data_IF_782663669593
#
_entry.id   IF_782663669593
#
_cell.length_a   1.000
_cell.length_b   1.000
_cell.length_c   1.000
_cell.angle_alpha   90.00
_cell.angle_beta   90.00
_cell.angle_gamma   90.00
#
_symmetry.space_group_name_H-M   'P 1'
#
loop_
_entity.id
_entity.type
_entity.pdbx_description
1 polymer ?
#
# COMPACT_ATOMS: atom_id res chain seq x y z
N UNK A 1 -0.88 -6.43 7.95
CA UNK A 1 -1.01 -5.93 9.38
C UNK A 1 -1.40 -4.37 8.81
N UNK A 2 -1.78 -4.10 7.78
CA UNK A 2 -1.45 -2.72 7.21
C UNK A 2 -2.55 -1.59 7.34
N UNK A 3 -3.53 -2.00 8.02
CA UNK A 3 -4.29 -1.21 8.66
C UNK A 3 -4.31 0.03 9.46
N UNK A 4 -4.07 1.52 9.69
CA UNK A 4 -3.82 2.11 10.93
C UNK A 4 -3.70 1.91 12.25
N UNK A 5 -5.09 1.68 12.77
CA UNK A 5 -5.27 0.47 14.09
C UNK A 5 -4.13 -0.77 14.00
N UNK A 6 -4.48 -1.86 13.58
CA UNK A 6 -3.43 -2.91 13.28
C UNK A 6 -1.99 -2.51 13.55
N UNK A 7 -1.75 -1.13 13.02
CA UNK A 7 -0.31 -1.10 13.34
C UNK A 7 0.08 -0.30 14.66
N UNK A 8 -0.97 0.57 15.27
CA UNK A 8 -0.64 1.21 16.51
C UNK A 8 -1.04 -0.05 17.44
N UNK A 9 -2.07 -1.10 17.49
CA UNK A 9 -2.14 -2.23 18.37
C UNK A 9 -1.16 -3.04 18.28
N UNK A 10 -0.34 -3.18 17.01
CA UNK A 10 1.31 -3.79 16.79
C UNK A 10 2.22 -3.11 17.68
N UNK A 11 2.35 -1.83 17.37
CA UNK A 11 3.33 -1.00 18.49
C UNK A 11 2.91 -1.05 19.97
N UNK A 12 2.16 -1.06 20.52
CA UNK A 12 1.73 -1.36 21.96
C UNK A 12 1.94 -2.80 22.35
N UNK A 13 1.70 -3.75 21.37
CA UNK A 13 1.64 -5.23 21.69
C UNK A 13 3.52 -4.98 21.69
N UNK A 14 4.55 -4.66 21.07
CA UNK A 14 5.75 -5.22 20.87
C UNK A 14 5.81 -6.61 20.71
N UNK A 15 5.51 -6.86 19.79
CA UNK A 15 5.43 -8.63 19.88
C UNK A 15 6.98 -8.82 19.54
N UNK A 16 7.07 -10.04 20.29
CA UNK A 16 8.56 -10.37 20.31
C UNK A 16 8.88 -11.62 20.45
N UNK A 17 7.83 -12.17 19.83
CA UNK A 17 7.55 -13.91 18.92
C UNK A 17 6.60 -13.80 18.45
N UNK A 18 7.18 -15.43 17.43
CA UNK A 18 5.50 -15.27 16.53
C UNK A 18 4.00 -15.51 17.21
N UNK A 19 4.01 -16.15 17.99
CA UNK A 19 2.86 -16.03 19.01
C UNK A 19 2.14 -15.22 19.67
N UNK A 20 2.93 -14.00 19.69
CA UNK A 20 2.12 -12.56 19.75
C UNK A 20 1.56 -11.86 18.37
N UNK A 21 2.33 -12.05 17.18
CA UNK A 21 1.78 -12.10 16.01
C UNK A 21 0.22 -12.39 15.48
N UNK A 22 0.40 -13.78 15.86
CA UNK A 22 -0.94 -14.69 16.59
C UNK A 22 -2.00 -14.40 17.50
N UNK A 23 -1.53 -14.03 18.58
CA UNK A 23 -2.29 -13.22 19.36
C UNK A 23 -3.01 -12.03 18.42
N UNK A 24 -2.33 -10.82 18.07
CA UNK A 24 -2.41 -9.63 18.08
C UNK A 24 -3.45 -9.90 16.49
N UNK A 25 -3.40 -10.65 15.19
CA UNK A 25 -4.42 -11.04 14.28
C UNK A 25 -5.83 -11.38 14.91
N UNK A 26 -5.95 -12.56 16.32
CA UNK A 26 -7.15 -12.84 16.56
C UNK A 26 -7.61 -11.96 17.40
N UNK A 27 -6.74 -10.78 18.01
CA UNK A 27 -7.47 -10.09 18.76
C UNK A 27 -8.19 -8.83 18.43
N UNK A 28 -7.45 -8.45 17.03
CA UNK A 28 -7.86 -7.03 16.89
C UNK A 28 -8.96 -7.52 15.57
N UNK A 29 -9.96 -7.61 16.25
CA UNK A 29 -11.57 -7.98 15.53
C UNK A 29 -12.41 -7.56 16.34
N UNK A 30 -13.83 -6.83 15.28
CA UNK A 30 -14.89 -5.84 16.57
C UNK A 30 -15.64 -7.14 17.41
N UNK A 31 -15.34 -7.06 18.68
CA UNK A 31 -15.27 -8.17 19.93
C UNK A 31 -14.64 -8.24 20.76
N UNK A 32 -13.62 -9.38 20.64
CA UNK A 32 -12.01 -9.85 21.15
C UNK A 32 -11.15 -8.12 21.36
N UNK A 33 -11.39 -7.41 20.02
CA UNK A 33 -10.74 -5.81 20.72
C UNK A 33 -10.29 -5.16 22.38
N UNK A 34 -12.04 -5.81 23.00
CA UNK A 34 -12.37 -5.16 23.85
C UNK A 34 -10.83 -5.83 25.15
N UNK A 35 -10.60 -6.96 25.34
CA UNK A 35 -9.84 -8.09 25.76
C UNK A 35 -8.17 -7.20 25.55
N UNK A 36 -8.03 -6.68 24.53
CA UNK A 36 -6.71 -6.21 24.26
C UNK A 36 -6.04 -5.38 25.34
N UNK A 37 -6.70 -4.41 26.02
CA UNK A 37 -5.57 -4.34 27.18
C UNK A 37 -5.13 -4.94 28.02
N UNK A 38 -6.36 -5.78 28.97
CA UNK A 38 -5.92 -7.14 29.69
C UNK A 38 -5.04 -7.92 29.18
N UNK A 39 -4.53 -8.19 27.73
CA UNK A 39 -3.51 -9.44 27.01
C UNK A 39 -1.98 -8.43 27.41
N UNK A 40 -2.24 -7.00 26.90
CA UNK A 40 -1.08 -5.79 26.87
C UNK A 40 -1.00 -5.75 28.32
N UNK A 41 -1.83 -5.81 29.43
CA UNK A 41 -0.93 -5.67 30.81
C UNK A 41 -0.30 -6.96 31.32
N UNK A 42 -0.96 -8.09 30.71
CA UNK A 42 -0.60 -9.68 30.84
C UNK A 42 0.63 -9.71 30.77
N UNK A 43 0.58 -9.33 29.10
CA UNK A 43 2.10 -9.58 28.62
C UNK A 43 3.05 -8.71 29.15
N UNK A 44 2.80 -7.50 29.49
CA UNK A 44 3.73 -6.43 30.35
C UNK A 44 4.26 -6.80 31.39
N UNK A 45 3.23 -7.62 32.30
CA UNK A 45 3.68 -8.14 34.14
C UNK A 45 2.56 -9.33 34.00
N UNK A 46 3.77 -10.33 33.38
CA UNK A 46 2.97 -12.21 33.40
C UNK A 46 2.80 -12.13 34.73
N UNK A 47 3.56 -11.75 35.75
CA UNK A 47 3.33 -12.05 37.17
C UNK A 47 2.60 -12.00 38.05
N UNK A 48 1.42 -10.56 37.37
CA UNK A 48 0.32 -10.13 38.07
C UNK A 48 -0.71 -10.89 37.40
N UNK A 49 -0.66 -12.26 36.29
CA UNK A 49 -2.13 -12.72 35.81
C UNK A 49 -2.22 -13.97 36.70
N UNK A 50 -3.28 -14.09 37.38
CA UNK A 50 -4.20 -14.32 38.16
C UNK A 50 -4.64 -15.65 37.66
N UNK A 51 -4.88 -16.66 37.54
CA UNK A 51 -5.98 -17.98 37.46
C UNK A 51 -6.58 -18.60 38.01
N UNK A 52 -8.32 -18.69 38.08
CA UNK A 52 -9.40 -19.33 38.88
C UNK A 52 -8.85 -20.39 39.49
N UNK A 53 -8.39 -21.27 38.70
CA UNK A 53 -7.66 -22.82 39.50
C UNK A 53 -6.13 -22.72 38.93
N UNK A 54 -4.95 -23.30 39.49
CA UNK A 54 -3.87 -23.94 39.08
C UNK A 54 -3.95 -25.29 37.17
N UNK A 55 -5.32 -25.40 37.10
CA UNK A 55 -5.58 -26.31 36.09
C UNK A 55 -5.22 -25.50 34.57
N UNK A 56 -6.05 -23.96 34.96
CA UNK A 56 -5.98 -22.94 33.57
C UNK A 56 -4.85 -22.39 33.28
N UNK A 57 -3.59 -22.38 34.53
CA UNK A 57 -2.30 -22.01 33.70
C UNK A 57 -1.89 -22.12 32.89
N UNK A 58 -1.56 -23.74 32.70
CA UNK A 58 -0.99 -24.14 31.32
C UNK A 58 -1.33 -23.84 29.91
N UNK A 59 -2.75 -23.59 29.62
CA UNK A 59 -3.81 -23.59 28.73
C UNK A 59 -3.70 -21.88 28.89
N UNK A 60 -3.95 -21.46 29.32
CA UNK A 60 -3.69 -20.01 28.99
C UNK A 60 -2.68 -18.87 29.37
N UNK A 61 -1.11 -19.86 30.07
CA UNK A 61 -0.23 -19.20 30.51
C UNK A 61 0.59 -18.40 28.77
N UNK A 62 0.49 -18.93 27.99
CA UNK A 62 0.66 -18.87 26.41
C UNK A 62 -0.18 -17.02 25.73
N UNK A 63 -1.39 -16.90 26.01
CA UNK A 63 -2.09 -15.79 26.40
C UNK A 63 -2.73 -14.46 27.43
N UNK A 64 -1.17 -14.95 28.16
CA UNK A 64 -1.58 -14.13 29.59
C UNK A 64 -2.88 -14.05 30.51
N UNK A 65 -3.31 -15.75 30.52
CA UNK A 65 -4.63 -15.45 31.09
C UNK A 65 -5.73 -15.12 30.52
N UNK A 66 -5.74 -14.94 28.94
CA UNK A 66 -6.49 -14.56 28.28
C UNK A 66 -7.13 -15.59 27.50
N UNK A 67 -8.52 -15.71 27.19
CA UNK A 67 -8.75 -17.08 26.43
C UNK A 67 -9.16 -16.19 24.80
N UNK A 68 -8.24 -16.75 23.97
CA UNK A 68 -8.02 -16.11 22.65
C UNK A 68 -8.04 -17.20 21.69
N UNK A 69 -8.56 -18.37 21.92
CA UNK A 69 -8.66 -19.30 20.53
C UNK A 69 -9.59 -20.55 21.06
N UNK A 70 -10.00 -20.90 20.51
CA UNK A 70 -11.14 -21.76 20.02
C UNK A 70 -10.55 -23.40 20.58
N UNK A 71 -9.31 -23.33 20.37
CA UNK A 71 -8.60 -24.81 21.04
C UNK A 71 -8.45 -24.55 22.63
N UNK A 72 -8.94 -23.10 23.14
CA UNK A 72 -7.87 -22.90 24.66
C UNK A 72 -9.52 -23.42 25.06
N UNK A 73 -10.60 -22.78 24.44
CA UNK A 73 -11.97 -23.64 25.08
C UNK A 73 -12.02 -25.03 25.33
N UNK A 74 -11.61 -25.67 24.07
CA UNK A 74 -11.76 -27.79 23.75
C UNK A 74 -11.10 -27.54 25.47
N UNK A 75 -9.81 -27.10 25.10
CA UNK A 75 -8.62 -27.39 26.51
C UNK A 75 -9.24 -27.72 27.79
N UNK A 76 -9.69 -26.51 27.94
CA UNK A 76 -10.31 -25.98 29.53
C UNK A 76 -11.40 -26.78 29.86
N UNK A 77 -12.62 -27.65 28.67
CA UNK A 77 -13.62 -28.54 29.11
C UNK A 77 -13.03 -29.59 29.70
N UNK A 78 -11.86 -30.13 28.36
CA UNK A 78 -11.18 -31.60 28.79
C UNK A 78 -10.65 -31.38 30.07
N UNK A 79 -9.60 -29.90 30.24
CA UNK A 79 -9.07 -30.24 31.66
C UNK A 79 -9.66 -30.17 32.75
N UNK A 80 -10.52 -29.30 32.85
CA UNK A 80 -11.21 -29.35 33.83
C UNK A 80 -12.62 -30.39 34.22
N UNK A 81 -13.24 -30.46 33.42
CA UNK A 81 -14.70 -31.62 33.40
C UNK A 81 -14.39 -32.82 33.04
N UNK A 82 -13.19 -32.97 32.18
CA UNK A 82 -12.89 -34.32 31.82
C UNK A 82 -13.67 -34.66 30.87
N UNK A 83 -13.44 -34.07 29.80
CA UNK A 83 -14.41 -33.91 28.43
C UNK A 83 -13.66 -35.12 27.75
N UNK A 84 -14.10 -35.60 26.57
CA UNK A 84 -12.99 -36.19 25.15
C UNK A 84 -13.29 -34.95 24.61
N UNK A 85 -11.98 -35.44 23.74
CA UNK A 85 -11.77 -34.53 22.21
C UNK A 85 -13.15 -34.35 21.52
N UNK A 86 -13.86 -35.08 20.95
CA UNK A 86 -14.93 -35.76 20.07
C UNK A 86 -16.11 -34.36 21.12
N UNK A 87 -16.48 -34.40 22.34
CA UNK A 87 -17.38 -34.06 22.88
C UNK A 87 -16.76 -32.47 23.54
N UNK A 88 -16.10 -32.02 23.61
CA UNK A 88 -15.19 -30.80 23.43
C UNK A 88 -15.36 -29.97 22.18
N UNK A 89 -15.14 -30.45 20.82
CA UNK A 89 -15.32 -29.76 19.48
C UNK A 89 -17.39 -29.50 19.30
N UNK A 90 -17.43 -30.35 19.96
CA UNK A 90 -19.59 -30.10 19.96
C UNK A 90 -20.04 -29.03 20.82
N UNK A 91 -18.84 -28.61 22.06
CA UNK A 91 -19.38 -27.78 23.20
C UNK A 91 -18.58 -26.29 22.37
N UNK A 92 -17.53 -26.61 21.67
CA UNK A 92 -16.97 -25.37 20.60
C UNK A 92 -18.33 -24.80 19.80
N UNK A 93 -18.77 -25.54 19.51
CA UNK A 93 -19.61 -25.90 18.27
C UNK A 93 -20.69 -25.09 18.63
N UNK A 94 -21.33 -25.64 19.59
CA UNK A 94 -22.58 -25.19 20.39
C UNK A 94 -22.53 -23.50 20.78
N UNK A 95 -21.39 -23.26 21.19
CA UNK A 95 -20.93 -22.17 21.92
C UNK A 95 -21.27 -20.78 20.46
N UNK A 96 -20.42 -21.46 19.76
CA UNK A 96 -20.05 -20.33 18.49
C UNK A 96 -21.57 -20.41 17.95
N UNK A 97 -22.11 -21.21 18.01
CA UNK A 97 -23.80 -20.93 16.84
C UNK A 97 -24.89 -20.37 17.97
N UNK A 98 -24.26 -20.00 19.34
CA UNK A 98 -25.23 -19.28 20.28
C UNK A 98 -26.41 -20.32 20.75
N UNK A 99 -26.38 -21.76 20.70
CA UNK A 99 -27.69 -22.27 21.00
C UNK A 99 -27.86 -22.34 22.23
N UNK A 100 -28.51 -21.20 23.30
CA UNK A 100 -28.95 -21.35 24.38
C UNK A 100 -29.05 -22.56 25.07
N UNK A 101 -30.25 -23.77 24.67
CA UNK A 101 -30.40 -24.74 25.06
C UNK A 101 -29.62 -25.68 25.36
N UNK A 102 -28.50 -25.54 24.29
CA UNK A 102 -27.31 -26.39 24.58
C UNK A 102 -26.31 -25.96 25.12
N UNK A 103 -26.19 -24.83 25.39
CA UNK A 103 -25.09 -24.08 26.56
C UNK A 103 -25.75 -24.61 27.92
N UNK A 104 -26.71 -24.24 28.05
CA UNK A 104 -27.18 -24.25 29.48
C UNK A 104 -26.97 -25.91 29.51
N UNK A 105 -27.52 -26.92 29.06
CA UNK A 105 -27.38 -28.41 29.32
C UNK A 105 -25.98 -28.53 29.49
N UNK A 106 -24.76 -28.12 28.59
CA UNK A 106 -23.26 -28.08 28.53
C UNK A 106 -22.72 -27.68 30.15
N UNK A 107 -23.30 -26.57 30.42
CA UNK A 107 -23.26 -25.79 31.44
C UNK A 107 -23.04 -27.32 32.89
N UNK A 108 -24.45 -27.53 32.57
CA UNK A 108 -24.81 -28.66 34.39
C UNK A 108 -23.76 -29.64 33.66
N UNK A 109 -23.30 -29.92 32.92
CA UNK A 109 -22.37 -31.51 32.41
C UNK A 109 -21.27 -30.80 32.95
N UNK A 110 -20.79 -29.39 32.71
CA UNK A 110 -19.32 -28.73 32.61
C UNK A 110 -19.00 -28.80 34.58
N UNK A 111 -19.89 -28.07 34.92
CA UNK A 111 -20.42 -28.11 36.51
C UNK A 111 -19.95 -29.10 37.42
N UNK A 112 -21.04 -30.07 37.06
CA UNK A 112 -22.45 -31.72 38.16
C UNK A 112 -21.59 -32.67 37.59
N UNK A 113 -21.01 -32.91 35.80
CA UNK A 113 -21.26 -33.41 35.43
C UNK A 113 -21.81 -34.32 34.65
N UNK A 114 -22.15 -35.39 34.13
CA UNK A 114 -22.77 -36.61 33.18
C UNK A 114 -22.85 -37.81 33.31
N UNK A 115 -22.53 -39.12 33.97
CA UNK A 115 -22.44 -40.49 34.12
C UNK A 115 -22.36 -41.15 32.97
N UNK A 116 -23.79 -40.32 32.26
CA UNK A 116 -24.74 -41.10 30.83
C UNK A 116 -23.56 -41.01 29.82
N UNK A 117 -23.26 -39.64 29.98
CA UNK A 117 -22.28 -39.35 28.78
C UNK A 117 -20.68 -38.97 28.88
N UNK A 118 -20.47 -40.02 30.10
CA UNK A 118 -19.15 -40.10 30.66
C UNK A 118 -18.35 -38.48 30.94
N UNK A 119 -18.96 -38.11 31.48
CA UNK A 119 -18.27 -36.54 31.95
C UNK A 119 -18.41 -36.81 33.29
N UNK A 120 -16.93 -36.79 33.96
CA UNK A 120 -16.81 -36.32 35.66
C UNK A 120 -17.44 -35.07 35.85
N UNK A 121 -17.13 -34.20 35.24
CA UNK A 121 -17.58 -32.35 36.26
C UNK A 121 -16.72 -31.76 36.84
N UNK A 122 -16.69 -30.21 36.97
CA UNK A 122 -15.76 -29.62 37.48
C UNK A 122 -15.31 -29.79 38.79
N UNK A 123 -16.75 -30.11 39.59
CA UNK A 123 -16.61 -30.41 40.81
C UNK A 123 -16.59 -31.98 41.12
N UNK A 124 -16.53 -32.64 40.50
CA UNK A 124 -15.52 -34.74 40.94
C UNK A 124 -14.04 -34.15 40.61
N UNK A 125 -13.44 -32.87 40.01
CA UNK A 125 -12.57 -32.81 39.84
C UNK A 125 -11.62 -32.08 40.81
N UNK A 126 -12.70 -31.29 41.94
CA UNK A 126 -11.72 -30.83 43.10
C UNK A 126 -12.17 -28.83 42.98
N UNK A 127 -12.99 -28.44 41.59
CA UNK A 127 -13.46 -27.23 41.56
C UNK A 127 -14.98 -26.75 42.24
N UNK A 128 -14.65 -25.93 42.39
CA UNK A 128 -16.20 -25.66 43.59
C UNK A 128 -16.95 -24.76 42.54
N UNK A 129 -17.87 -25.30 43.11
CA UNK A 129 -19.28 -24.57 41.66
C UNK A 129 -19.04 -23.14 41.51
N UNK A 130 -18.74 -22.49 42.11
CA UNK A 130 -18.80 -20.89 42.10
C UNK A 130 -17.83 -20.77 40.31
N UNK A 131 -16.09 -20.96 41.18
CA UNK A 131 -15.81 -20.94 39.90
C UNK A 131 -15.77 -21.68 38.81
N UNK A 132 -16.16 -22.91 38.50
CA UNK A 132 -16.75 -23.68 37.62
C UNK A 132 -17.59 -22.86 36.60
N UNK A 133 -18.76 -21.87 37.69
CA UNK A 133 -19.56 -21.14 36.99
C UNK A 133 -19.11 -20.13 36.08
N UNK A 134 -18.48 -19.44 36.85
CA UNK A 134 -17.03 -18.13 36.58
C UNK A 134 -16.69 -18.45 34.96
N UNK A 135 -16.00 -19.56 34.95
CA UNK A 135 -15.11 -20.12 34.03
C UNK A 135 -16.30 -20.32 32.88
N UNK A 136 -17.06 -21.19 33.62
CA UNK A 136 -18.35 -21.32 31.68
C UNK A 136 -18.84 -20.06 31.26
N UNK A 137 -18.98 -18.99 32.48
CA UNK A 137 -18.99 -17.73 31.67
C UNK A 137 -18.66 -16.82 30.97
N UNK A 138 -17.20 -17.09 31.51
CA UNK A 138 -16.04 -16.55 30.67
C UNK A 138 -15.81 -16.82 29.59
N UNK A 139 -15.54 -18.25 29.58
CA UNK A 139 -16.02 -19.10 27.63
C UNK A 139 -17.11 -18.91 27.14
N UNK A 140 -18.21 -18.66 27.92
CA UNK A 140 -19.66 -17.88 26.78
C UNK A 140 -19.17 -16.80 26.30
N UNK A 141 -18.78 -15.87 27.29
CA UNK A 141 -18.57 -14.07 26.25
C UNK A 141 -17.11 -14.65 25.69
N UNK A 142 -16.22 -14.90 25.49
CA UNK A 142 -15.12 -15.11 24.59
C UNK A 142 -15.79 -16.12 22.98
N UNK A 143 -16.47 -17.81 23.41
CA UNK A 143 -16.52 -18.32 22.68
C UNK A 143 -17.53 -17.83 20.97
N UNK A 144 -18.09 -16.83 21.80
CA UNK A 144 -18.78 -15.33 20.43
C UNK A 144 -17.83 -15.25 19.42
N UNK A 145 -16.45 -14.85 19.98
CA UNK A 145 -15.67 -14.27 19.24
C UNK A 145 -14.30 -15.16 18.92
N UNK A 146 -14.06 -16.20 19.53
CA UNK A 146 -12.73 -16.93 19.63
C UNK A 146 -12.48 -16.89 18.11
N UNK A 147 -10.86 -17.18 18.16
CA UNK A 147 -10.35 -17.51 17.25
C UNK A 147 -9.79 -18.68 16.45
N UNK A 148 -10.05 -19.26 15.35
CA UNK A 148 -9.53 -20.66 15.14
C UNK A 148 -7.80 -20.48 14.88
N UNK A 149 -7.20 -20.85 15.74
CA UNK A 149 -4.77 -20.61 16.26
C UNK A 149 -4.11 -21.07 14.82
N UNK A 150 -5.01 -22.17 14.27
CA UNK A 150 -4.24 -22.90 12.69
C UNK A 150 -4.42 -21.67 11.64
N UNK A 151 -5.69 -20.81 11.69
CA UNK A 151 -5.91 -19.80 10.41
C UNK A 151 -5.22 -18.41 11.15
N UNK A 152 -4.75 -18.19 12.47
CA UNK A 152 -4.34 -16.93 12.47
C UNK A 152 -2.89 -17.18 12.45
N UNK A 153 -2.63 -18.53 13.14
CA UNK A 153 -0.19 -19.01 12.57
C UNK A 153 -0.33 -18.83 11.55
N UNK A 154 -1.45 -19.58 10.54
CA UNK A 154 -1.15 -19.25 8.96
C UNK A 154 -0.79 -18.00 8.16
N UNK A 155 -1.72 -17.01 8.90
CA UNK A 155 -1.52 -15.69 8.79
C UNK A 155 -0.44 -14.79 9.19
N UNK A 156 -0.05 -15.02 10.71
CA UNK A 156 1.15 -14.65 11.12
C UNK A 156 2.18 -14.94 11.04
N UNK A 157 2.48 -16.62 10.11
CA UNK A 157 3.63 -16.98 9.56
C UNK A 157 4.09 -16.04 8.25
N UNK A 158 2.87 -15.69 7.08
CA UNK A 158 3.30 -14.92 6.00
C UNK A 158 3.26 -13.74 6.74
N UNK A 159 3.03 -12.96 7.58
CA UNK A 159 3.06 -11.07 7.62
C UNK A 159 4.39 -11.41 8.38
N UNK A 160 4.95 -12.58 8.83
CA UNK A 160 6.41 -12.04 9.52
C UNK A 160 7.38 -12.41 8.24
N UNK A 161 7.12 -13.26 7.14
CA UNK A 161 7.88 -13.79 6.28
C UNK A 161 8.27 -12.33 4.75
N UNK A 162 6.79 -11.69 5.27
CA UNK A 162 6.52 -10.16 4.33
C UNK A 162 7.59 -9.27 5.07
N UNK A 163 7.71 -9.21 6.21
CA UNK A 163 8.06 -7.88 7.42
C UNK A 163 9.74 -8.32 7.59
N UNK A 164 10.04 -9.33 7.33
CA UNK A 164 11.82 -10.31 7.04
C UNK A 164 11.82 -10.27 5.69
N UNK A 165 11.20 -10.02 4.89
CA UNK A 165 11.63 -9.64 3.43
C UNK A 165 11.58 -7.95 2.76
N UNK A 166 10.91 -7.49 3.92
CA UNK A 166 10.60 -6.07 3.73
C UNK A 166 12.29 -5.80 4.62
N UNK A 167 12.83 -6.16 5.59
CA UNK A 167 13.66 -5.74 6.35
C UNK A 167 15.16 -6.14 5.77
N UNK A 168 15.12 -6.93 5.22
CA UNK A 168 16.55 -6.99 4.47
C UNK A 168 16.85 -6.94 3.20
N UNK A 169 15.79 -7.44 2.43
CA UNK A 169 15.76 -7.24 0.98
C UNK A 169 14.36 -5.81 0.56
N UNK A 170 14.35 -4.98 1.11
CA UNK A 170 14.05 -3.51 1.42
C UNK A 170 13.62 -3.49 -0.48
N UNK A 171 14.57 -3.52 -1.75
CA UNK A 171 14.34 -2.60 -2.79
C UNK A 171 13.62 -4.19 -3.67
N UNK A 172 13.82 -5.70 -3.35
CA UNK A 172 13.40 -6.48 -4.07
C UNK A 172 11.98 -6.39 -3.47
N UNK A 173 11.89 -6.73 -1.90
CA UNK A 173 10.33 -6.85 -1.86
C UNK A 173 9.38 -5.71 -2.28
N UNK A 174 10.04 -3.99 -2.35
CA UNK A 174 9.20 -3.02 -3.07
C UNK A 174 9.14 -2.95 -4.80
N UNK A 175 10.00 -3.39 -5.20
CA UNK A 175 9.48 -3.67 -6.57
C UNK A 175 8.81 -5.01 -6.94
N UNK A 176 8.73 -6.00 -5.93
CA UNK A 176 7.55 -6.88 -6.08
C UNK A 176 6.36 -6.78 -5.80
N UNK A 177 6.02 -5.73 -4.27
CA UNK A 177 4.90 -4.90 -4.00
C UNK A 177 3.99 -4.28 -5.08
N UNK A 178 5.21 -3.24 -5.73
CA UNK A 178 4.57 -2.33 -7.03
C UNK A 178 4.43 -3.33 -7.79
N UNK A 179 5.05 -4.31 -8.47
CA UNK A 179 4.56 -4.99 -9.28
C UNK A 179 2.68 -6.43 -9.39
N UNK A 180 2.85 -6.49 -7.94
CA UNK A 180 1.48 -6.80 -7.48
C UNK A 180 0.54 -6.06 -7.77
N UNK A 181 0.45 -4.88 -7.68
CA UNK A 181 -0.65 -4.02 -7.59
C UNK A 181 -0.48 -3.22 -9.18
N UNK A 182 0.51 -3.61 -10.43
CA UNK A 182 0.64 -2.27 -11.12
C UNK A 182 -0.62 -2.43 -12.34
N UNK A 183 -1.76 -3.01 -11.88
CA UNK A 183 -2.88 -2.56 -12.11
C UNK A 183 -3.40 -1.30 -11.58
N UNK A 184 -3.08 -0.85 -10.23
CA UNK A 184 -3.62 -0.26 -9.61
C UNK A 184 -2.67 1.42 -9.70
N UNK A 185 -2.86 2.13 -9.94
CA UNK A 185 -1.71 3.34 -10.46
C UNK A 185 -1.91 4.11 -9.46
N UNK A 186 -3.01 4.19 -8.30
CA UNK A 186 -2.87 4.46 -7.00
C UNK A 186 -2.33 4.36 -6.17
N UNK A 187 -2.26 3.08 -6.06
CA UNK A 187 -1.31 1.86 -5.34
C UNK A 187 0.46 1.92 -5.62
N UNK A 188 0.23 1.96 -6.75
CA UNK A 188 2.17 2.53 -7.52
C UNK A 188 2.51 3.63 -6.55
N UNK A 189 1.51 4.86 -7.27
CA UNK A 189 1.93 5.77 -6.81
C UNK A 189 2.37 5.76 -4.72
N UNK A 190 1.34 5.23 -4.19
CA UNK A 190 1.37 4.66 -2.68
C UNK A 190 3.11 4.43 -2.51
N UNK A 191 3.12 3.17 -3.12
CA UNK A 191 4.29 2.86 -2.80
C UNK A 191 5.80 3.25 -3.44
N UNK A 192 5.80 4.04 -4.38
CA UNK A 192 6.84 4.45 -4.63
C UNK A 192 7.25 5.95 -3.99
N UNK A 193 6.24 6.18 -3.04
CA UNK A 193 6.67 7.08 -2.05
C UNK A 193 7.18 6.55 -0.99
N UNK A 194 6.32 5.74 -0.54
CA UNK A 194 6.94 5.07 0.54
C UNK A 194 8.79 4.07 0.61
N UNK A 195 8.89 3.93 -0.94
CA UNK A 195 10.32 3.36 -2.00
C UNK A 195 11.28 5.13 -1.62
N UNK A 196 10.96 6.10 -1.96
CA UNK A 196 11.59 6.98 -1.86
C UNK A 196 12.18 7.22 0.14
N UNK A 197 11.08 7.19 0.27
CA UNK A 197 11.39 7.40 2.33
C UNK A 197 11.89 6.79 3.11
N UNK A 198 12.36 5.07 1.98
CA UNK A 198 13.11 4.21 2.45
C UNK A 198 14.39 4.47 1.96
N UNK A 199 14.74 5.47 1.34
CA UNK A 199 16.00 6.46 0.20
C UNK A 199 16.16 4.97 -0.88
N UNK A 200 14.71 4.60 -1.43
CA UNK A 200 15.16 3.68 -2.22
C UNK A 200 14.74 4.77 -3.50
N UNK A 201 15.77 4.90 -4.70
CA UNK A 201 15.17 5.81 -5.85
C UNK A 201 14.40 4.56 -6.93
N UNK A 202 13.84 5.48 -7.33
CA UNK A 202 12.92 5.09 -8.74
C UNK A 202 13.87 5.71 -10.11
N UNK A 203 13.58 4.80 -10.96
CA UNK A 203 14.60 5.07 -11.92
C UNK A 203 13.13 5.02 -13.20
N UNK A 204 13.59 6.19 -14.14
CA UNK A 204 12.59 6.24 -15.18
C UNK A 204 12.18 4.67 -16.08
N UNK A 205 11.12 4.09 -16.88
CA UNK A 205 11.49 3.29 -17.93
C UNK A 205 12.07 3.49 -19.03
N UNK A 206 13.06 2.85 -19.36
CA UNK A 206 13.67 2.71 -20.15
C UNK A 206 13.72 1.50 -21.34
N UNK A 207 13.79 1.93 -22.60
CA UNK A 207 12.85 0.95 -23.15
C UNK A 207 14.24 -0.37 -23.62
N UNK A 208 15.31 0.00 -23.05
CA UNK A 208 16.34 -1.13 -23.26
C UNK A 208 16.64 -1.86 -22.32
N UNK A 209 16.32 -0.92 -20.75
CA UNK A 209 16.49 -1.83 -19.77
C UNK A 209 15.26 -2.68 -19.25
N UNK A 210 14.07 -1.49 -18.82
CA UNK A 210 12.85 -2.09 -18.29
C UNK A 210 12.30 -3.30 -18.88
N UNK A 211 11.48 -4.01 -17.40
CA UNK A 211 10.88 -5.35 -17.98
C UNK A 211 9.49 -4.74 -17.92
N UNK A 212 8.36 -5.76 -18.22
CA UNK A 212 7.13 -5.28 -18.03
C UNK A 212 6.74 -5.23 -16.37
N UNK A 213 7.66 -6.11 -15.37
CA UNK A 213 7.05 -5.47 -14.04
C UNK A 213 8.09 -4.48 -13.27
N UNK A 214 8.17 -4.19 -12.34
CA UNK A 214 9.05 -3.25 -11.75
C UNK A 214 10.25 -4.29 -11.45
N UNK A 215 11.52 -3.56 -11.80
CA UNK A 215 12.55 -4.68 -11.50
C UNK A 215 13.64 -4.17 -10.79
N UNK A 216 14.80 -4.94 -9.56
CA UNK A 216 15.84 -4.49 -9.27
C UNK A 216 16.91 -3.72 -10.31
N UNK A 217 17.50 -2.90 -9.88
CA UNK A 217 18.35 -2.06 -10.86
C UNK A 217 19.59 -1.60 -9.84
N UNK A 218 20.11 -2.39 -8.93
CA UNK A 218 21.43 -1.49 -8.25
C UNK A 218 20.60 -1.65 -6.93
N UNK A 219 20.94 -0.83 -6.63
CA UNK A 219 20.25 -0.18 -5.16
C UNK A 219 19.17 0.69 -5.51
N UNK A 220 18.41 1.03 -6.84
CA UNK A 220 17.36 1.70 -7.33
C UNK A 220 16.17 0.47 -8.07
N UNK A 221 15.06 0.94 -8.48
CA UNK A 221 14.20 0.00 -8.74
C UNK A 221 13.70 0.97 -10.12
N UNK A 222 13.69 0.30 -10.99
CA UNK A 222 13.58 0.50 -12.02
C UNK A 222 11.74 0.26 -12.27
N UNK A 223 11.27 1.45 -13.18
CA UNK A 223 9.89 1.61 -13.86
C UNK A 223 9.52 0.78 -14.24
N UNK A 224 8.04 -0.27 -14.07
CA UNK A 224 7.98 -1.50 -15.06
C UNK A 224 7.28 -0.51 -16.15
N UNK A 225 7.47 -1.23 -17.41
CA UNK A 225 6.72 -0.32 -18.38
C UNK A 225 5.37 -1.01 -18.57
N UNK A 226 4.73 -2.11 -18.14
CA UNK A 226 3.16 -1.92 -17.96
C UNK A 226 2.72 -1.30 -16.87
N UNK A 227 3.38 -0.51 -15.85
CA UNK A 227 2.99 0.49 -15.66
C UNK A 227 2.42 2.12 -16.02
N UNK A 228 3.04 2.02 -17.41
CA UNK A 228 2.79 3.15 -18.20
C UNK A 228 1.50 3.11 -18.60
N UNK A 229 0.66 3.99 -18.86
CA UNK A 229 -0.30 4.27 -18.91
C UNK A 229 -0.91 3.68 -20.93
N UNK A 230 -1.64 3.25 -20.64
CA UNK A 230 -1.62 2.63 -22.05
C UNK A 230 -0.97 1.72 -22.84
N UNK A 231 -0.17 1.02 -22.35
CA UNK A 231 1.21 -0.06 -22.05
C UNK A 231 0.24 -1.23 -22.42
N UNK A 232 0.31 -2.05 -23.83
CA UNK A 232 -0.18 -3.43 -23.52
C UNK A 232 0.70 -4.99 -23.25
N UNK A 233 0.18 -5.62 -22.40
CA UNK A 233 1.35 -6.64 -22.47
C UNK A 233 1.75 -7.18 -23.35
N UNK A 234 1.09 -7.50 -24.63
CA UNK A 234 2.05 -7.97 -25.88
C UNK A 234 3.15 -7.10 -26.28
N UNK A 235 2.54 -5.85 -26.50
CA UNK A 235 3.25 -5.03 -26.52
C UNK A 235 4.67 -5.09 -25.99
N UNK A 236 4.61 -4.98 -24.55
CA UNK A 236 5.99 -5.26 -23.75
C UNK A 236 7.00 -6.19 -24.17
N UNK A 237 5.80 -7.39 -24.12
CA UNK A 237 6.48 -9.04 -24.11
C UNK A 237 7.21 -8.86 -25.96
N UNK A 238 6.63 -8.19 -26.77
CA UNK A 238 7.27 -7.66 -28.23
C UNK A 238 8.69 -7.35 -27.89
N UNK A 239 8.81 -5.97 -27.09
CA UNK A 239 9.64 -5.40 -27.23
C UNK A 239 10.90 -6.44 -26.45
N UNK A 240 10.62 -6.94 -25.00
CA UNK A 240 11.22 -7.79 -24.48
C UNK A 240 12.10 -8.64 -25.31
N UNK A 241 11.20 -9.65 -26.12
CA UNK A 241 11.73 -10.50 -26.39
C UNK A 241 12.55 -10.35 -27.82
N UNK A 242 11.99 -8.74 -28.50
CA UNK A 242 13.00 -8.38 -29.77
C UNK A 242 14.54 -7.87 -29.50
N UNK A 243 14.83 -6.94 -28.54
CA UNK A 243 15.50 -6.59 -27.60
C UNK A 243 16.08 -7.70 -27.29
N UNK A 244 16.42 -8.48 -26.46
CA UNK A 244 16.46 -9.89 -26.21
C UNK A 244 17.27 -10.83 -27.24
N UNK A 245 16.57 -10.94 -28.02
CA UNK A 245 17.18 -11.75 -29.69
C UNK A 245 18.51 -10.95 -30.18
N UNK A 246 17.95 -9.57 -30.50
CA UNK A 246 18.59 -9.11 -31.59
C UNK A 246 19.41 -7.78 -31.12
N UNK A 247 19.97 -7.53 -29.68
CA UNK A 247 20.44 -6.61 -28.75
C UNK A 247 19.32 -5.52 -28.62
N UNK A 248 20.01 -4.12 -27.89
CA UNK A 248 19.44 -3.03 -27.64
C UNK A 248 18.91 -2.44 -28.99
N UNK A 249 17.99 -1.73 -28.42
CA UNK A 249 17.56 -0.71 -29.54
C UNK A 249 18.06 0.88 -29.88
N UNK A 250 18.58 1.09 -30.97
CA UNK A 250 19.57 2.09 -31.16
C UNK A 250 18.94 3.52 -31.31
N UNK A 251 17.76 3.86 -31.46
CA UNK A 251 16.89 4.80 -32.47
C UNK A 251 15.59 4.08 -32.30
N UNK A 252 15.11 5.78 -32.54
CA UNK A 252 13.36 5.71 -32.50
C UNK A 252 13.22 5.03 -34.18
N UNK A 253 14.00 5.18 -35.42
CA UNK A 253 13.34 4.39 -36.42
C UNK A 253 14.03 2.58 -36.15
N UNK A 254 14.88 2.38 -35.47
CA UNK A 254 15.67 0.95 -35.18
C UNK A 254 14.36 0.68 -34.29
N UNK A 255 13.83 0.87 -33.74
CA UNK A 255 12.72 0.57 -33.00
C UNK A 255 11.27 0.46 -33.33
N UNK A 256 11.06 1.42 -34.32
CA UNK A 256 9.94 1.27 -35.08
C UNK A 256 9.86 -0.03 -36.18
N UNK A 257 11.12 0.23 -37.25
CA UNK A 257 11.19 -1.17 -37.76
C UNK A 257 11.32 -2.65 -37.41
N UNK A 258 11.96 -2.70 -36.23
CA UNK A 258 11.98 -4.04 -35.48
C UNK A 258 10.80 -4.10 -35.03
N UNK A 259 9.79 -3.45 -34.68
CA UNK A 259 8.80 -3.58 -34.01
C UNK A 259 7.40 -3.66 -34.91
N UNK A 260 7.67 -2.89 -36.51
CA UNK A 260 6.34 -3.09 -36.99
C UNK A 260 5.97 -4.36 -37.53
N UNK A 261 4.38 -3.98 -37.11
CA UNK A 261 3.36 -5.13 -37.49
C UNK A 261 3.32 -5.96 -36.27
N UNK A 262 3.87 -5.43 -35.01
CA UNK A 262 3.68 -6.08 -33.69
C UNK A 262 2.63 -4.81 -32.90
N UNK A 263 1.63 -4.74 -32.55
CA UNK A 263 0.76 -3.90 -32.07
C UNK A 263 1.06 -2.16 -31.48
N UNK A 264 2.44 -1.96 -31.85
CA UNK A 264 2.95 -0.83 -31.84
C UNK A 264 2.42 0.52 -32.39
N UNK A 265 1.58 1.32 -31.99
CA UNK A 265 0.64 2.03 -32.55
C UNK A 265 1.28 3.73 -32.20
N UNK A 266 0.81 4.89 -32.76
CA UNK A 266 1.67 6.37 -32.22
C UNK A 266 1.12 6.24 -31.21
N UNK A 267 0.00 5.98 -30.81
CA UNK A 267 -0.09 6.06 -29.28
C UNK A 267 0.74 5.56 -27.88
N UNK A 268 1.03 4.36 -28.59
CA UNK A 268 2.21 3.86 -27.43
C UNK A 268 3.47 4.36 -27.57
N UNK A 269 4.09 5.11 -28.63
CA UNK A 269 5.57 5.53 -28.84
C UNK A 269 5.18 7.06 -27.92
N UNK A 270 4.57 7.84 -28.65
CA UNK A 270 3.73 8.94 -27.52
C UNK A 270 3.97 8.69 -25.97
N UNK A 271 3.49 7.44 -25.43
CA UNK A 271 3.49 7.48 -24.47
C UNK A 271 4.63 6.86 -23.82
N UNK A 272 5.17 6.32 -24.41
CA UNK A 272 6.95 6.07 -24.02
C UNK A 272 7.75 7.08 -24.22
N UNK A 273 7.35 8.32 -25.19
CA UNK A 273 7.98 9.60 -25.25
C UNK A 273 7.44 10.33 -23.83
N UNK A 274 6.88 10.28 -23.52
CA UNK A 274 6.20 11.30 -22.35
C UNK A 274 6.89 10.96 -21.47
N UNK A 275 6.78 9.15 -21.23
CA UNK A 275 7.11 8.19 -19.87
C UNK A 275 8.92 8.48 -19.61
N UNK A 276 9.77 8.93 -20.88
CA UNK A 276 10.92 9.21 -20.84
C UNK A 276 11.61 7.90 -21.28
N UNK A 277 11.36 7.04 -21.68
CA UNK A 277 11.73 5.43 -22.05
C UNK A 277 12.59 5.61 -23.06
N UNK A 278 12.54 6.53 -23.96
CA UNK A 278 13.46 6.71 -25.24
C UNK A 278 14.43 7.55 -24.93
N UNK A 279 14.87 7.69 -23.56
CA UNK A 279 15.86 9.13 -23.20
C UNK A 279 17.03 8.42 -23.43
N UNK A 280 17.61 7.10 -23.30
CA UNK A 280 18.74 6.58 -24.02
C UNK A 280 19.14 6.63 -24.97
N UNK A 281 18.39 6.81 -25.98
CA UNK A 281 18.88 7.84 -27.15
C UNK A 281 19.80 8.34 -27.33
N UNK A 282 19.32 9.65 -26.24
CA UNK A 282 20.49 10.92 -26.32
C UNK A 282 19.76 12.00 -26.82
N UNK A 283 18.55 12.26 -27.66
CA UNK A 283 17.34 12.40 -28.22
C UNK A 283 16.73 13.20 -27.17
N UNK A 284 16.44 14.69 -27.27
CA UNK A 284 15.47 15.51 -26.64
C UNK A 284 13.87 14.65 -26.57
N UNK A 285 13.14 14.37 -26.06
CA UNK A 285 11.82 14.07 -25.43
C UNK A 285 11.04 15.07 -26.69
N UNK A 286 11.45 16.58 -26.59
CA UNK A 286 10.54 17.07 -27.79
C UNK A 286 11.46 16.95 -29.10
N UNK A 287 12.04 16.90 -29.74
CA UNK A 287 12.77 16.34 -30.48
C UNK A 287 11.96 14.62 -31.07
N UNK A 288 11.35 14.24 -29.96
CA UNK A 288 11.06 12.80 -30.33
C UNK A 288 9.77 13.08 -31.07
N UNK A 289 9.09 13.63 -30.22
CA UNK A 289 7.49 14.39 -29.87
C UNK A 289 7.38 14.63 -31.62
N UNK A 290 7.94 15.62 -31.69
CA UNK A 290 8.06 16.32 -33.83
C UNK A 290 8.45 15.25 -34.41
N UNK A 291 8.98 13.94 -34.24
CA UNK A 291 9.04 13.26 -35.50
C UNK A 291 8.60 11.97 -35.19
N UNK A 292 7.94 11.32 -34.22
CA UNK A 292 7.76 10.05 -34.18
C UNK A 292 6.39 9.84 -34.91
N UNK A 293 5.71 10.42 -35.05
CA UNK A 293 4.66 10.21 -35.60
C UNK A 293 4.89 9.69 -37.48
N UNK A 294 6.01 10.72 -38.17
CA UNK A 294 6.37 10.39 -39.45
C UNK A 294 7.24 9.50 -39.66
N UNK A 295 8.51 9.10 -38.66
CA UNK A 295 8.80 7.83 -38.23
C UNK A 295 7.85 6.32 -39.05
N UNK A 296 6.97 6.48 -37.70
CA UNK A 296 6.11 5.04 -37.79
C UNK A 296 5.25 5.10 -38.94
N UNK A 297 5.20 5.95 -39.69
CA UNK A 297 4.21 6.32 -40.91
C UNK A 297 5.36 5.63 -42.16
N UNK A 298 6.31 6.67 -42.20
CA UNK A 298 7.59 6.10 -43.51
C UNK A 298 8.04 4.30 -43.09
N UNK A 299 7.81 4.08 -41.86
CA UNK A 299 8.58 2.31 -41.98
C UNK A 299 7.13 1.73 -42.15
N UNK A 300 5.99 2.07 -41.54
CA UNK A 300 4.74 1.28 -42.11
C UNK A 300 4.68 1.46 -43.27
N UNK A 301 4.82 2.27 -44.54
CA UNK A 301 5.10 2.47 -46.04
C UNK A 301 6.04 1.71 -46.42
N UNK A 302 7.07 1.40 -46.28
CA UNK A 302 8.52 1.34 -46.73
C UNK A 302 7.97 -0.60 -46.66
N UNK A 303 7.88 -0.91 -45.03
CA UNK A 303 6.90 -2.46 -45.34
C UNK A 303 5.94 -3.00 -45.81
N UNK A 304 4.96 -1.67 -46.43
CA UNK A 304 3.91 -2.17 -47.52
C UNK A 304 4.62 -2.65 -48.83
N UNK A 305 5.65 -1.62 -49.35
CA UNK A 305 5.97 -1.31 -50.42
C UNK A 305 7.38 -2.67 -50.47
N UNK A 306 7.40 -3.03 -49.68
CA UNK A 306 8.43 -4.06 -49.69
C UNK A 306 7.38 -5.55 -49.50
N UNK A 307 6.35 -5.62 -48.94
CA UNK A 307 5.43 -6.26 -49.35
C UNK A 307 4.86 -6.74 -50.59
N UNK A 308 5.03 -5.81 -51.72
CA UNK A 308 4.33 -5.72 -52.85
C UNK A 308 5.11 -6.59 -54.29
N UNK A 309 6.37 -6.24 -53.46
CA UNK A 309 7.10 -7.07 -54.41
C UNK A 309 7.93 -5.84 -55.49
N UNK A 310 7.87 -4.39 -54.86
CA UNK A 310 8.58 -3.49 -55.07
C UNK A 310 9.83 -3.63 -54.77
N UNK A 311 10.97 -3.97 -55.40
CA UNK A 311 12.49 -3.29 -54.74
C UNK A 311 12.72 -1.83 -54.99
N UNK A 312 12.99 -1.85 -53.46
CA UNK A 312 13.25 -0.64 -52.96
C UNK A 312 14.31 -0.14 -54.04
N UNK A 313 14.55 1.46 -54.51
CA UNK A 313 16.23 2.05 -54.79
C UNK A 313 16.85 1.78 -53.23
N UNK A 314 16.63 1.67 -52.18
CA UNK A 314 17.58 1.47 -51.07
C UNK A 314 18.04 0.41 -50.88
N UNK A 315 17.69 -1.17 -51.24
CA UNK A 315 18.09 -2.29 -51.81
C UNK A 315 19.80 -2.63 -52.20
N UNK A 316 19.81 -1.58 -53.30
CA UNK A 316 21.11 -1.70 -54.05
C UNK A 316 22.15 -0.54 -53.15
N UNK A 317 21.98 0.24 -52.11
CA UNK A 317 22.17 1.42 -51.69
C UNK A 317 23.56 0.94 -50.82
N UNK A 318 24.46 1.71 -51.08
CA UNK A 318 26.11 1.44 -50.05
C UNK A 318 25.51 1.61 -48.71
N UNK A 319 26.04 1.22 -47.25
CA UNK A 319 25.71 1.76 -46.38
C UNK A 319 26.44 3.11 -45.74
N UNK A 320 26.98 3.39 -46.80
CA UNK A 320 27.16 5.20 -46.49
C UNK A 320 25.90 5.94 -46.93
N UNK A 321 25.26 5.32 -47.59
CA UNK A 321 24.21 6.64 -48.27
C UNK A 321 23.01 6.08 -47.80
N UNK A 322 23.16 4.67 -46.47
CA UNK A 322 22.02 4.20 -45.81
C UNK A 322 21.71 5.74 -44.64
N UNK A 323 23.13 5.68 -44.14
CA UNK A 323 23.16 6.87 -43.31
C UNK A 323 23.01 8.28 -44.16
N UNK A 324 22.72 8.63 -44.56
CA UNK A 324 21.92 10.01 -45.52
C UNK A 324 20.16 9.77 -45.27
N UNK A 325 19.72 8.75 -44.65
CA UNK A 325 18.53 9.21 -44.27
C UNK A 325 18.19 8.53 -43.44
N UNK A 326 19.06 8.49 -41.84
CA UNK A 326 18.60 8.49 -40.46
C UNK A 326 17.86 9.86 -40.26
N UNK A 327 17.13 9.64 -39.17
CA UNK A 327 15.92 10.76 -39.03
C UNK A 327 16.89 11.85 -38.63
N UNK A 328 15.84 12.93 -39.38
CA UNK A 328 16.90 14.19 -39.09
C UNK A 328 15.71 15.21 -37.54
N UNK A 329 16.28 15.22 -36.60
CA UNK A 329 15.84 15.59 -35.31
C UNK A 329 16.01 17.08 -36.11
N UNK A 330 14.78 17.87 -35.46
CA UNK A 330 14.55 19.38 -35.52
C UNK A 330 15.39 19.76 -34.15
N UNK A 331 16.35 21.02 -34.73
CA UNK A 331 16.65 21.99 -33.22
C UNK A 331 15.09 22.94 -32.57
N UNK A 332 15.20 22.21 -31.40
CA UNK A 332 14.09 22.59 -30.95
C UNK A 332 14.31 22.29 -29.58
N UNK A 333 15.68 22.01 -28.88
CA UNK A 333 15.85 21.89 -27.20
C UNK A 333 15.14 20.94 -26.47
N UNK A 334 14.80 20.50 -25.32
CA UNK A 334 14.14 19.92 -24.55
C UNK A 334 12.78 20.70 -23.82
N UNK A 335 12.08 20.43 -23.33
CA UNK A 335 10.40 20.87 -22.95
C UNK A 335 11.12 21.82 -21.56
N UNK A 336 10.85 22.86 -20.88
CA UNK A 336 11.14 23.01 -19.78
C UNK A 336 10.87 21.61 -18.89
N UNK A 337 11.62 22.15 -17.77
CA UNK A 337 11.31 21.06 -16.45
C UNK A 337 9.73 20.64 -16.33
N UNK A 338 9.20 21.46 -15.52
CA UNK A 338 7.59 21.67 -15.55
C UNK A 338 6.74 20.93 -16.77
N UNK A 339 7.15 21.50 -17.78
CA UNK A 339 6.36 20.01 -18.78
C UNK A 339 6.69 19.12 -19.02
N UNK A 340 8.46 18.78 -18.77
CA UNK A 340 8.21 16.95 -18.22
C UNK A 340 7.90 16.26 -17.49
N UNK A 341 7.58 16.96 -16.43
CA UNK A 341 7.25 16.15 -15.52
C UNK A 341 5.71 16.35 -15.20
N UNK A 342 4.97 17.07 -15.66
CA UNK A 342 3.72 17.22 -16.71
C UNK A 342 3.59 16.17 -17.73
N UNK A 343 4.21 15.67 -18.54
CA UNK A 343 4.15 14.52 -18.92
C UNK A 343 4.27 13.54 -18.52
N UNK A 344 5.44 13.40 -17.67
CA UNK A 344 5.43 12.24 -16.76
C UNK A 344 4.35 11.72 -16.27
N UNK A 345 3.87 12.43 -15.38
CA UNK A 345 2.59 12.33 -14.59
C UNK A 345 1.68 11.85 -15.11
N UNK A 346 1.26 12.27 -16.18
CA UNK A 346 -0.16 11.82 -17.33
C UNK A 346 0.19 10.73 -17.83
N UNK A 347 0.89 9.90 -18.10
CA UNK A 347 1.36 8.46 -18.22
C UNK A 347 2.04 7.53 -17.02
N UNK A 348 2.65 7.65 -16.10
CA UNK A 348 2.96 7.77 -14.95
C UNK A 348 2.32 7.63 -14.10
N UNK A 349 1.05 8.60 -13.62
CA UNK A 349 0.88 9.01 -12.65
C UNK A 349 1.23 9.23 -11.59
N UNK A 350 2.75 9.81 -11.19
CA UNK A 350 3.65 10.27 -10.44
C UNK A 350 4.88 10.80 -11.22
N UNK A 351 5.50 12.08 -10.60
CA UNK A 351 6.52 12.28 -11.24
C UNK A 351 7.94 11.40 -10.24
N UNK A 352 8.79 10.97 -11.92
CA UNK A 352 9.96 10.30 -11.54
C UNK A 352 11.01 10.68 -11.60
N UNK A 353 11.46 12.02 -12.37
CA UNK A 353 12.74 12.29 -12.84
C UNK A 353 12.81 13.56 -12.25
N UNK A 354 11.76 14.11 -10.95
CA UNK A 354 12.37 14.85 -10.25
C UNK A 354 11.21 15.38 -9.62
N UNK A 355 10.98 16.56 -8.51
CA UNK A 355 9.55 17.16 -7.96
C UNK A 355 9.05 18.70 -8.87
N UNK A 356 8.13 19.33 -8.76
CA UNK A 356 7.95 20.15 -9.53
C UNK A 356 7.99 21.69 -8.67
N UNK A 357 8.41 21.34 -7.40
CA UNK A 357 8.59 21.97 -6.07
C UNK A 357 10.04 22.42 -6.23
N UNK A 358 11.08 21.33 -6.81
CA UNK A 358 12.35 21.16 -6.47
C UNK A 358 13.14 22.31 -6.72
N UNK A 359 12.84 23.22 -7.80
CA UNK A 359 13.44 24.96 -8.32
C UNK A 359 12.81 25.92 -7.36
N UNK A 360 11.98 25.56 -6.36
CA UNK A 360 11.29 26.64 -5.12
C UNK A 360 11.44 25.79 -4.09
N UNK A 361 12.47 25.07 -3.82
CA UNK A 361 12.77 24.83 -2.46
C UNK A 361 12.67 25.37 -0.96
N UNK A 362 13.83 26.25 -1.66
CA UNK A 362 14.01 27.46 -0.66
C UNK A 362 12.82 28.14 -0.21
N UNK A 363 12.43 28.37 -1.00
CA UNK A 363 10.80 29.40 -1.04
C UNK A 363 9.71 28.45 -0.29
N UNK A 364 9.70 27.52 -0.90
CA UNK A 364 8.64 26.23 0.01
C UNK A 364 9.10 26.08 1.62
N UNK A 365 10.67 25.59 1.74
CA UNK A 365 11.01 25.87 2.97
C UNK A 365 11.25 27.04 3.86
N UNK A 366 10.86 28.63 3.84
CA UNK A 366 10.39 29.37 4.59
C UNK A 366 9.47 29.58 4.78
N UNK A 367 8.70 29.22 3.99
CA UNK A 367 7.06 29.69 4.22
C UNK A 367 6.13 28.68 4.79
N UNK A 368 7.24 27.00 5.18
CA UNK A 368 6.34 26.64 6.27
C UNK A 368 6.59 26.00 7.57
N UNK A 369 6.31 25.98 7.91
CA UNK A 369 6.23 25.13 9.44
C UNK A 369 6.11 23.89 10.16
N UNK A 370 5.43 23.52 9.06
CA UNK A 370 5.14 21.98 9.15
C UNK A 370 5.39 20.92 7.47
N UNK A 371 6.03 19.80 7.03
CA UNK A 371 5.73 18.87 6.18
C UNK A 371 4.70 18.09 6.37
N UNK A 372 4.45 17.87 4.86
CA UNK A 372 3.37 16.94 4.82
C UNK A 372 3.44 15.25 5.69
N UNK A 373 4.80 14.65 5.66
CA UNK A 373 5.05 13.59 6.57
C UNK A 373 4.91 14.04 8.38
N UNK A 374 5.32 15.23 8.67
CA UNK A 374 4.97 15.51 10.61
C UNK A 374 3.50 15.14 10.69
N UNK A 375 2.82 14.76 9.45
CA UNK A 375 1.13 14.66 9.98
C UNK A 375 0.94 13.22 9.78
N UNK A 376 1.91 12.66 9.42
CA UNK A 376 2.06 10.82 9.76
C UNK A 376 2.46 10.67 11.17
N UNK A 377 1.73 9.46 11.60
CA UNK A 377 2.66 8.87 12.37
C UNK A 377 3.56 8.37 12.56
N UNK A 378 4.83 8.69 12.91
CA UNK A 378 6.05 8.43 13.01
C UNK A 378 6.80 6.60 13.47
N UNK A 379 7.63 5.90 12.42
CA UNK A 379 7.54 4.74 12.82
C UNK A 379 7.95 4.70 13.98
N UNK A 380 8.83 5.50 14.53
CA UNK A 380 9.39 4.87 16.23
C UNK A 380 8.56 5.30 17.36
N UNK A 381 7.58 6.59 16.90
CA UNK A 381 6.69 7.06 18.23
C UNK A 381 5.59 6.30 18.10
N UNK A 382 4.99 5.96 16.76
CA UNK A 382 3.57 6.19 16.07
C UNK A 382 2.58 7.44 16.66
N UNK A 383 2.93 8.47 16.54
CA UNK A 383 2.41 9.67 16.86
C UNK A 383 2.93 10.54 15.90
N UNK A 384 1.83 11.19 15.37
CA UNK A 384 2.36 12.16 14.57
C UNK A 384 3.32 13.54 15.09
N UNK A 385 4.57 14.15 14.57
CA UNK A 385 5.31 15.38 15.03
C UNK A 385 4.14 16.33 15.28
N UNK A 386 3.15 16.92 14.92
CA UNK A 386 2.22 17.87 14.88
C UNK A 386 1.76 17.69 16.08
N UNK A 387 1.21 18.46 16.97
CA UNK A 387 0.19 18.71 18.13
C UNK A 387 -1.49 19.45 17.81
N UNK A 388 -2.34 18.14 18.00
CA UNK A 388 -3.84 18.49 18.09
C UNK A 388 -4.27 19.73 18.20
N UNK A 389 -5.06 20.77 17.35
CA UNK A 389 -5.11 21.92 17.21
C UNK A 389 -4.13 22.74 17.16
N UNK A 390 -3.28 22.75 17.10
CA UNK A 390 -1.75 23.58 16.65
C UNK A 390 -2.01 24.66 15.20
N UNK A 391 -1.68 25.35 15.34
CA UNK A 391 -1.82 25.85 13.38
C UNK A 391 -0.12 26.04 13.21
N UNK A 392 -0.77 25.25 11.42
CA UNK A 392 0.58 25.00 10.88
C UNK A 392 0.24 25.45 9.84
N UNK A 393 1.26 25.85 8.82
CA UNK A 393 1.39 26.11 7.58
C UNK A 393 2.29 25.56 6.75
N UNK A 394 1.27 24.61 6.12
CA UNK A 394 1.77 23.62 4.62
C UNK A 394 1.99 24.15 3.13
N UNK A 395 3.11 23.41 2.53
CA UNK A 395 3.34 24.30 1.61
C UNK A 395 3.31 22.76 0.23
N UNK A 396 2.77 23.07 -0.78
CA UNK A 396 2.87 21.69 -1.79
C UNK A 396 2.08 22.18 -2.87
N UNK A 397 1.87 20.83 -3.78
CA UNK A 397 0.54 21.13 -4.99
C UNK A 397 -0.39 19.99 -4.37
N UNK A 398 -1.47 20.52 -5.32
CA UNK A 398 -2.99 19.68 -5.04
C UNK A 398 -3.15 18.95 -5.92
N UNK A 399 -2.93 17.44 -5.68
CA UNK A 399 -2.92 16.81 -6.60
C UNK A 399 -4.22 15.71 -6.69
N UNK A 400 -5.52 15.72 -5.89
CA UNK A 400 -5.95 15.82 -6.07
C UNK A 400 -7.32 16.35 -5.08
N UNK A 401 -8.79 16.79 -5.69
CA UNK A 401 -9.65 17.48 -4.98
C UNK A 401 -11.03 16.45 -5.43
N UNK A 402 -11.56 16.40 -3.93
CA UNK A 402 -12.81 15.78 -3.85
C UNK A 402 -13.96 16.57 -3.14
N UNK A 403 -15.24 16.71 -4.04
CA UNK A 403 -15.69 17.86 -3.66
C UNK A 403 -16.93 16.63 -2.72
N UNK A 404 -17.98 17.12 -1.66
CA UNK A 404 -18.90 16.17 -1.13
C UNK A 404 -19.53 17.50 -0.77
N UNK A 405 -20.63 17.30 -0.04
CA UNK A 405 -22.18 18.19 0.46
C UNK A 405 -21.98 17.81 1.82
N UNK A 406 -22.25 19.11 2.23
CA UNK A 406 -22.45 18.53 4.41
C UNK A 406 -24.48 18.21 4.44
N UNK A 407 -24.90 17.85 5.73
CA UNK A 407 -26.07 17.29 5.70
C UNK A 407 -27.15 18.69 5.42
N UNK A 408 -26.35 19.93 5.44
CA UNK A 408 -27.24 21.27 5.37
C UNK A 408 -27.16 21.79 3.68
N UNK A 409 -26.56 20.83 2.63
CA UNK A 409 -26.45 21.12 0.94
C UNK A 409 -25.58 22.01 1.25
N UNK A 410 -24.15 22.31 1.81
CA UNK A 410 -23.23 23.17 1.48
C UNK A 410 -22.27 22.45 1.32
N UNK A 411 -21.20 22.95 0.37
CA UNK A 411 -20.23 22.64 -0.60
C UNK A 411 -18.96 22.40 0.76
N UNK A 412 -18.02 21.36 0.79
CA UNK A 412 -17.03 20.98 1.33
C UNK A 412 -15.41 20.34 0.42
N UNK A 413 -14.47 20.57 0.57
CA UNK A 413 -13.39 19.87 -0.10
C UNK A 413 -12.62 18.87 1.16
N UNK A 414 -12.30 17.41 0.44
CA UNK A 414 -11.26 17.18 0.72
C UNK A 414 -10.02 17.73 -0.48
N UNK A 415 -8.76 18.13 -0.20
CA UNK A 415 -8.16 18.31 -1.30
C UNK A 415 -6.57 16.99 -0.39
N UNK A 416 -5.88 16.64 -1.54
CA UNK A 416 -4.69 16.32 -1.67
C UNK A 416 -3.74 16.55 -1.58
N UNK A 417 -2.73 17.27 -0.54
CA UNK A 417 -1.31 18.37 -0.97
C UNK A 417 -0.26 17.40 -0.97
N UNK A 418 0.55 17.67 -2.17
CA UNK A 418 1.71 16.76 -2.10
C UNK A 418 3.30 17.98 -1.93
N UNK A 419 4.22 17.87 -1.24
CA UNK A 419 5.10 17.97 -1.01
C UNK A 419 6.35 17.48 -1.53
N UNK A 420 7.67 17.64 -1.49
CA UNK A 420 8.95 17.52 -1.34
C UNK A 420 9.34 15.96 -0.99
N UNK A 421 8.61 15.97 0.32
CA UNK A 421 8.96 14.49 1.25
C UNK A 421 7.16 13.54 0.98
N UNK A 422 5.95 14.29 0.98
CA UNK A 422 5.30 13.18 1.00
C UNK A 422 3.73 13.72 0.68
N UNK A 423 2.51 13.08 1.07
CA UNK A 423 1.68 13.89 0.99
C UNK A 423 0.63 13.94 2.34
N UNK A 424 -0.64 14.63 2.30
CA UNK A 424 -1.63 14.42 3.27
C UNK A 424 -3.13 15.43 2.47
N UNK A 425 -3.94 14.59 3.46
CA UNK A 425 -4.98 15.13 3.59
C UNK A 425 -5.71 16.73 3.89
N UNK A 426 -6.30 17.43 3.24
CA UNK A 426 -6.16 18.79 3.67
C UNK A 426 -8.33 18.71 3.67
N UNK A 427 -8.82 19.42 5.28
CA UNK A 427 -10.41 19.25 4.92
C UNK A 427 -10.61 20.89 4.88
N UNK A 428 -11.37 21.13 4.11
CA UNK A 428 -11.97 22.25 3.37
C UNK A 428 -13.41 22.66 3.86
N UNK A 429 -13.67 23.21 4.54
CA UNK A 429 -14.91 23.40 5.43
C UNK A 429 -15.72 24.69 4.47
N UNK A 430 -17.13 24.51 4.57
CA UNK A 430 -18.19 25.28 3.45
C UNK A 430 -17.56 27.00 3.56
N UNK A 431 -17.36 27.59 4.79
CA UNK A 431 -17.28 28.82 4.97
C UNK A 431 -15.67 29.15 4.30
N UNK A 432 -14.50 28.17 4.43
CA UNK A 432 -13.12 28.66 4.01
C UNK A 432 -13.07 27.99 2.37
N UNK A 433 -14.09 27.39 1.81
CA UNK A 433 -14.24 26.35 0.70
C UNK A 433 -14.88 27.74 -0.45
N UNK A 434 -15.61 28.97 0.18
CA UNK A 434 -16.23 29.85 -0.68
C UNK A 434 -15.23 31.01 -0.79
N UNK A 435 -14.53 31.06 -0.31
CA UNK A 435 -13.38 31.92 0.30
C UNK A 435 -12.27 31.77 -0.86
N UNK A 436 -11.79 30.28 -0.90
CA UNK A 436 -10.76 29.56 -1.59
C UNK A 436 -11.36 28.98 -2.64
N UNK A 437 -12.10 28.77 -3.30
CA UNK A 437 -12.17 28.17 -4.39
C UNK A 437 -11.74 28.10 -5.67
N UNK A 438 -10.99 29.20 -5.93
CA UNK A 438 -10.33 29.90 -7.33
C UNK A 438 -9.23 29.48 -7.34
N UNK A 439 -8.41 29.07 -5.73
CA UNK A 439 -6.93 28.26 -5.65
C UNK A 439 -7.04 26.99 -5.39
N UNK A 440 -8.08 26.28 -5.48
CA UNK A 440 -8.14 24.49 -5.20
C UNK A 440 -8.32 24.31 -6.11
N UNK A 441 -7.62 24.42 -7.66
CA UNK A 441 -7.34 23.80 -8.56
C UNK A 441 -6.47 22.37 -8.52
N UNK A 442 -6.59 21.31 -9.22
CA UNK A 442 -5.84 20.23 -9.01
C UNK A 442 -4.45 20.94 -10.07
N UNK A 443 -3.13 20.29 -9.46
CA UNK A 443 -1.79 20.75 -10.09
C UNK A 443 -1.43 22.65 -9.69
N UNK A 444 -2.65 23.03 -8.61
CA UNK A 444 -2.50 24.51 -7.74
C UNK A 444 -0.92 24.28 -7.52
N UNK A 445 0.07 25.31 -6.99
CA UNK A 445 0.99 25.24 -6.66
C UNK A 445 0.31 26.37 -4.83
N UNK A 446 0.56 25.76 -3.79
CA UNK A 446 -0.15 27.00 -2.78
C UNK A 446 0.52 26.60 -1.66
N UNK A 447 0.10 27.45 -0.09
CA UNK A 447 0.59 27.06 1.19
C UNK A 447 -0.64 27.37 1.67
N UNK A 448 -0.76 26.07 2.43
CA UNK A 448 -2.05 26.36 3.36
C UNK A 448 -1.70 26.51 4.23
N UNK A 449 -3.06 27.57 4.87
CA UNK A 449 -2.82 28.06 6.80
C UNK A 449 -3.62 27.04 7.35
N UNK A 450 -3.56 26.49 8.15
CA UNK A 450 -5.06 25.47 8.65
C UNK A 450 -4.61 25.27 10.45
N UNK A 451 -5.22 24.77 11.42
CA UNK A 451 -5.65 23.70 12.01
C UNK A 451 -5.26 22.67 11.86
N UNK A 452 -4.42 21.92 12.98
CA UNK A 452 -3.98 20.25 12.82
C UNK A 452 -5.53 19.61 13.74
N UNK A 453 -5.81 18.65 13.17
CA UNK A 453 -6.80 17.84 13.48
C UNK A 453 -6.14 16.59 13.68
N UNK A 454 -5.78 15.85 14.80
CA UNK A 454 -5.61 14.47 15.27
C UNK A 454 -6.76 13.54 15.41
N UNK A 455 -7.11 12.55 14.79
CA UNK A 455 -7.98 11.32 15.42
C UNK A 455 -6.80 10.27 15.83
N UNK A 456 -7.10 10.06 16.96
CA UNK A 456 -6.26 8.63 17.26
C UNK A 456 -6.38 7.47 16.05
N UNK A 457 -5.39 6.88 16.26
CA UNK A 457 -4.98 6.33 15.54
C UNK A 457 -5.38 6.32 13.07
N UNK A 458 -5.51 7.56 13.37
CA UNK A 458 -5.60 8.01 12.01
C UNK A 458 -4.03 9.16 11.70
N UNK A 459 -3.67 9.01 10.41
CA UNK A 459 -3.34 10.20 10.03
C UNK A 459 -4.09 11.63 9.95
N UNK A 460 -3.24 12.21 10.61
CA UNK A 460 -3.82 14.16 11.20
C UNK A 460 -3.99 14.86 10.18
N UNK A 461 -4.56 15.52 9.70
CA UNK A 461 -5.17 16.25 8.56
C UNK A 461 -5.56 17.73 9.08
N UNK A 462 -5.33 18.62 8.46
CA UNK A 462 -5.22 20.40 8.38
C UNK A 462 -6.32 20.74 8.11
N UNK A 463 -7.52 21.21 9.25
CA UNK A 463 -8.37 21.93 8.54
C UNK A 463 -8.54 23.05 7.95
N UNK A 464 -8.26 23.37 6.69
CA UNK A 464 -8.17 24.73 6.12
C UNK A 464 -8.72 26.05 6.74
N UNK A 465 -7.67 27.09 6.90
CA UNK A 465 -8.49 28.27 7.54
C UNK A 465 -7.84 29.22 5.83
N UNK A 466 -6.84 29.52 5.20
CA UNK A 466 -6.81 29.97 4.48
C UNK A 466 -5.54 29.09 3.26
N UNK A 467 -6.06 29.78 2.06
CA UNK A 467 -4.95 29.25 1.04
C UNK A 467 -4.31 30.40 0.29
N UNK A 468 -2.70 30.99 0.18
CA UNK A 468 -2.17 31.86 -0.55
C UNK A 468 -1.23 30.98 -1.61
N UNK A 469 -1.32 31.76 -2.92
CA UNK A 469 -0.34 31.23 -3.82
C UNK A 469 0.90 30.95 -3.47
N UNK A 470 1.97 30.31 -4.36
CA UNK A 470 3.50 30.29 -3.89
C UNK A 470 4.19 31.15 -4.52
N UNK A 471 3.49 32.12 -4.50
CA UNK A 471 3.95 33.13 -5.14
C UNK A 471 3.73 34.47 -4.40
N UNK A 472 3.26 34.23 -2.96
CA UNK A 472 3.30 35.48 -2.26
C UNK A 472 2.58 35.55 -1.16
N UNK A 473 3.44 34.71 0.42
CA UNK A 473 3.59 35.24 1.20
C UNK A 473 4.42 36.22 1.79
#
# INVERSE_FOLDING_TARGET
LESAGMKNFMKELKPQSLEDIIAGISLYRPGPMDFIPQYIKGKNNPESVTYDTPLLKPILEPTYGCIVYQEQVMQIVQALAGYSLGRADLVRRAMSKKKASVMEKERQNFVYGNEAEGVPGCIKNGIDEKTANKIYDEMIDFAKYAFNKSHAAAYAFVSYQTAWLKYYYPVEFMAALMTSCIDNPGKVAEYILSSRQMGISILPPDINRSEGKFTVDGQAIRYGMAAVKGIGKPVMEAIVEERSANGPFRSLKDFAERLSGKEVNKRTVENFIKAGAFDCFGVTRKQLMFVYANVLDDVAREKKDSLSGQMSLFDFVDETTKRSYETVYPDVGEYEKSDLLTLEKEVLGIYVSGHPLEEQEECWRKNISAVTTDFQPDEETGFPSVTDGAKEIVGGIITDKKIKYTKNNKTMAFLTLEDLVGSMEIVVFPRDYEKNAAMMQTDARVFIQGRVSAEDDKPSKLICEKIFPFAGI
#
